data_IF_420573337137
#
_entry.id   IF_420573337137
#
_cell.length_a   1.000
_cell.length_b   1.000
_cell.length_c   1.000
_cell.angle_alpha   90.00
_cell.angle_beta   90.00
_cell.angle_gamma   90.00
#
_symmetry.space_group_name_H-M   'P 1'
#
loop_
_entity.id
_entity.type
_entity.pdbx_description
1 polymer ?
#
# COMPACT_ATOMS: atom_id res chain seq x y z
N UNK A 1 54.91 -42.90 -7.42
CA UNK A 1 54.16 -41.66 -8.40
C UNK A 1 52.81 -42.25 -9.18
N UNK A 2 52.58 -43.10 -8.79
CA UNK A 2 51.10 -43.23 -9.50
C UNK A 2 50.38 -44.02 -8.42
N UNK A 3 50.77 -43.49 -7.22
CA UNK A 3 49.38 -43.86 -6.32
C UNK A 3 48.28 -42.31 -6.26
N UNK A 4 49.52 -41.09 -6.34
CA UNK A 4 48.61 -40.17 -6.02
C UNK A 4 47.62 -39.05 -7.08
N UNK A 5 47.72 -40.10 -8.82
CA UNK A 5 46.98 -39.92 -9.56
C UNK A 5 45.90 -40.45 -9.99
N UNK A 6 46.08 -41.76 -8.84
CA UNK A 6 44.62 -42.67 -8.57
C UNK A 6 43.66 -42.22 -7.94
N UNK A 7 44.41 -41.30 -6.80
CA UNK A 7 43.95 -40.60 -5.65
C UNK A 7 42.68 -39.49 -6.16
N UNK A 8 43.59 -38.61 -6.88
CA UNK A 8 42.55 -37.78 -7.62
C UNK A 8 41.31 -38.22 -8.11
N UNK A 9 41.90 -39.31 -9.27
CA UNK A 9 40.80 -39.58 -10.40
C UNK A 9 39.85 -40.16 -9.48
N UNK A 10 39.77 -41.07 -8.86
CA UNK A 10 38.96 -41.36 -7.20
C UNK A 10 37.98 -40.56 -6.96
N UNK A 11 38.56 -39.30 -6.35
CA UNK A 11 37.59 -38.11 -5.95
C UNK A 11 36.52 -37.49 -6.94
N UNK A 12 37.40 -37.34 -8.19
CA UNK A 12 36.64 -36.68 -9.37
C UNK A 12 35.75 -37.70 -9.76
N UNK A 13 35.90 -38.92 -9.85
CA UNK A 13 34.66 -40.19 -10.06
C UNK A 13 33.67 -39.79 -9.15
N UNK A 14 33.85 -40.19 -7.47
CA UNK A 14 32.77 -40.05 -6.50
C UNK A 14 32.23 -38.50 -6.74
N UNK A 15 32.48 -37.50 -7.09
CA UNK A 15 31.83 -36.45 -7.57
C UNK A 15 30.92 -36.29 -9.17
N UNK A 16 31.16 -36.86 -9.35
CA UNK A 16 30.01 -37.25 -10.59
C UNK A 16 29.46 -38.30 -10.77
N UNK A 17 29.46 -39.26 -9.77
CA UNK A 17 28.86 -40.34 -9.69
C UNK A 17 27.52 -39.62 -8.42
N UNK A 18 27.66 -39.13 -7.85
CA UNK A 18 26.77 -38.51 -6.63
C UNK A 18 25.74 -37.30 -7.19
N UNK A 19 25.66 -37.10 -8.70
CA UNK A 19 24.52 -36.34 -9.45
C UNK A 19 23.77 -35.23 -8.57
N UNK A 20 24.70 -35.21 -7.31
CA UNK A 20 23.73 -33.55 -6.87
C UNK A 20 24.88 -32.35 -7.09
N UNK A 21 24.64 -32.27 -7.62
CA UNK A 21 25.04 -30.73 -8.15
C UNK A 21 23.81 -30.03 -6.53
N UNK A 22 24.51 -30.45 -5.62
CA UNK A 22 23.99 -29.56 -4.63
C UNK A 22 24.59 -27.90 -4.46
N UNK A 23 23.97 -26.85 -3.88
CA UNK A 23 24.53 -25.80 -3.62
C UNK A 23 25.28 -25.77 -2.89
N UNK A 24 26.51 -25.21 -2.68
CA UNK A 24 27.67 -25.61 -1.68
C UNK A 24 26.87 -24.55 -0.76
N UNK A 25 27.69 -24.99 0.25
CA UNK A 25 27.13 -24.04 1.76
C UNK A 25 27.07 -22.78 1.99
N UNK A 26 28.85 -22.69 0.89
CA UNK A 26 29.49 -20.91 1.14
C UNK A 26 27.90 -20.10 0.13
N UNK A 27 27.85 -20.54 -1.21
CA UNK A 27 27.08 -20.23 -1.59
C UNK A 27 25.58 -19.57 -0.98
N UNK A 28 24.32 -20.42 -0.78
CA UNK A 28 23.90 -20.28 -0.10
C UNK A 28 23.77 -18.99 1.20
N UNK A 29 24.97 -19.12 2.18
CA UNK A 29 25.52 -18.07 3.13
C UNK A 29 25.57 -16.83 2.48
N UNK A 30 26.20 -16.92 1.18
CA UNK A 30 26.35 -15.21 0.26
C UNK A 30 24.83 -14.91 -0.31
N UNK A 31 24.01 -15.63 -0.49
CA UNK A 31 23.32 -15.45 -0.79
C UNK A 31 22.13 -14.84 0.28
N UNK A 32 21.82 -15.36 1.37
CA UNK A 32 21.24 -14.65 3.11
C UNK A 32 21.81 -13.37 3.21
N UNK A 33 23.39 -13.34 2.77
CA UNK A 33 23.50 -12.49 3.62
C UNK A 33 23.67 -10.99 2.88
N UNK A 34 23.54 -11.22 1.27
CA UNK A 34 23.28 -10.52 0.49
C UNK A 34 21.56 -9.77 0.54
N UNK A 35 20.81 -10.68 0.77
CA UNK A 35 19.16 -10.92 0.91
C UNK A 35 19.11 -9.86 2.07
N UNK A 36 19.89 -10.02 3.44
CA UNK A 36 19.90 -9.31 4.62
C UNK A 36 20.02 -8.04 4.20
N UNK A 37 21.01 -7.71 3.73
CA UNK A 37 21.52 -6.16 3.31
C UNK A 37 20.55 -5.51 2.84
N UNK A 38 19.89 -6.22 1.50
CA UNK A 38 19.12 -5.97 0.55
C UNK A 38 17.42 -5.29 1.38
N UNK A 39 17.20 -6.03 2.80
CA UNK A 39 16.04 -6.18 3.07
C UNK A 39 16.24 -5.16 4.33
N UNK A 40 17.13 -5.02 4.63
CA UNK A 40 17.53 -3.52 5.80
C UNK A 40 17.25 -2.73 5.27
N UNK A 41 17.56 -2.24 4.00
CA UNK A 41 17.28 -1.24 3.30
C UNK A 41 15.89 -0.94 2.49
N UNK A 42 15.25 -1.89 2.23
CA UNK A 42 14.43 -2.10 1.51
C UNK A 42 12.57 -1.66 2.56
N UNK A 43 12.92 -2.52 3.80
CA UNK A 43 11.75 -2.39 4.97
C UNK A 43 11.53 -1.28 5.33
N UNK A 44 12.07 -0.58 5.66
CA UNK A 44 12.07 1.30 5.99
C UNK A 44 11.02 2.18 4.86
N UNK A 45 11.88 2.17 3.76
CA UNK A 45 11.27 2.52 2.18
C UNK A 45 9.80 1.84 2.34
N UNK A 46 9.85 0.71 1.92
CA UNK A 46 8.29 0.61 1.60
C UNK A 46 7.07 0.36 3.10
N UNK A 47 7.67 0.99 4.33
CA UNK A 47 6.47 1.53 5.24
C UNK A 47 6.08 2.96 4.65
N UNK A 48 7.12 3.39 3.82
CA UNK A 48 7.15 4.99 3.95
C UNK A 48 6.11 4.91 2.71
N UNK A 49 6.16 4.23 1.93
CA UNK A 49 5.53 3.89 0.77
C UNK A 49 3.90 3.47 1.22
N UNK A 50 4.09 3.01 1.83
CA UNK A 50 2.43 2.04 2.55
C UNK A 50 2.13 3.58 2.82
N UNK A 51 2.83 4.29 3.82
CA UNK A 51 1.81 5.37 4.88
C UNK A 51 1.22 6.32 3.69
N UNK A 52 2.27 6.66 2.66
CA UNK A 52 2.00 7.56 1.55
C UNK A 52 0.87 6.70 0.77
N UNK A 53 0.38 5.59 0.36
CA UNK A 53 -0.35 4.90 -0.29
C UNK A 53 -1.65 5.34 0.02
N UNK A 54 -1.73 4.82 1.48
CA UNK A 54 -3.35 4.95 2.88
C UNK A 54 -3.52 6.46 2.20
N UNK A 55 -2.18 7.13 2.72
CA UNK A 55 -3.38 8.87 2.80
C UNK A 55 -3.66 9.33 1.32
N UNK A 56 -3.09 8.90 0.22
CA UNK A 56 -3.68 8.79 -1.16
C UNK A 56 -5.42 8.45 -1.47
N UNK A 57 -4.89 7.33 -0.74
CA UNK A 57 -6.15 6.27 -0.68
C UNK A 57 -7.51 7.06 -0.19
N UNK A 58 -7.32 7.41 0.89
CA UNK A 58 -8.38 8.56 1.93
C UNK A 58 -8.37 9.87 1.18
N UNK A 59 -7.69 10.69 0.33
CA UNK A 59 -8.02 11.65 -0.61
C UNK A 59 -8.63 11.34 -1.59
N UNK A 60 -8.44 10.16 -2.15
CA UNK A 60 -9.63 9.85 -3.27
C UNK A 60 -10.44 9.50 -2.79
N UNK A 61 -10.98 8.81 -2.04
CA UNK A 61 -12.27 8.37 -1.39
C UNK A 61 -13.17 9.99 -0.72
N UNK A 62 -12.28 10.45 -0.06
CA UNK A 62 -12.89 11.38 0.36
C UNK A 62 -13.05 12.93 -1.13
N UNK A 63 -12.65 12.80 -1.87
CA UNK A 63 -12.74 13.16 -3.70
C UNK A 63 -14.16 12.85 -3.68
N UNK A 64 -13.89 11.35 -3.96
CA UNK A 64 -15.03 10.57 -4.72
C UNK A 64 -16.61 10.94 -3.86
N UNK A 65 -16.64 10.86 -2.27
CA UNK A 65 -17.63 11.31 -1.80
C UNK A 65 -18.32 12.77 -1.77
N UNK A 66 -17.26 13.24 -1.98
CA UNK A 66 -17.66 15.18 -2.42
C UNK A 66 -18.11 15.16 -3.64
N UNK A 67 -17.46 14.90 -4.58
CA UNK A 67 -18.34 14.91 -5.77
C UNK A 67 -19.94 14.36 -5.74
N UNK A 68 -20.13 12.97 -5.75
CA UNK A 68 -21.10 12.36 -5.28
C UNK A 68 -22.33 13.33 -4.11
N UNK A 69 -21.63 13.87 -3.48
CA UNK A 69 -22.50 14.67 -2.62
C UNK A 69 -22.95 15.78 -3.44
N UNK A 70 -22.17 16.28 -3.61
CA UNK A 70 -22.46 18.22 -4.87
C UNK A 70 -23.25 17.15 -5.93
N UNK A 71 -23.28 16.19 -6.67
CA UNK A 71 -23.93 15.89 -7.74
C UNK A 71 -25.78 15.58 -7.53
N UNK A 72 -25.65 15.21 -5.62
CA UNK A 72 -27.06 15.08 -4.93
C UNK A 72 -27.22 16.13 -4.53
N UNK A 73 -26.84 17.01 -4.23
CA UNK A 73 -26.93 18.42 -3.87
C UNK A 73 -27.57 19.20 -4.57
N UNK A 74 -27.60 19.16 -6.20
CA UNK A 74 -27.29 19.60 -7.47
C UNK A 74 -29.06 19.27 -7.60
N UNK A 75 -29.81 17.84 -7.31
CA UNK A 75 -30.58 17.25 -7.67
C UNK A 75 -31.68 17.58 -6.77
N UNK A 76 -31.37 17.33 -5.19
CA UNK A 76 -32.13 17.02 -4.07
C UNK A 76 -31.54 17.73 -3.18
N UNK A 77 -31.41 19.14 -3.00
CA UNK A 77 -30.59 19.70 -1.83
C UNK A 77 -30.63 19.11 -0.21
N UNK A 78 -31.60 17.80 -0.25
CA UNK A 78 -32.20 17.62 1.43
C UNK A 78 -30.81 16.64 2.20
N UNK A 79 -30.56 16.65 3.08
CA UNK A 79 -29.26 16.24 4.12
C UNK A 79 -29.57 14.91 3.83
N UNK A 80 -29.98 13.86 3.81
CA UNK A 80 -30.16 12.44 4.15
C UNK A 80 -29.58 12.07 2.29
N UNK A 81 -30.22 12.40 1.52
CA UNK A 81 -29.50 12.55 0.19
C UNK A 81 -28.13 12.73 -0.54
N UNK A 82 -27.68 13.48 0.13
CA UNK A 82 -26.88 14.29 -0.07
C UNK A 82 -26.01 13.18 0.55
N UNK A 83 -25.99 12.92 2.42
CA UNK A 83 -25.31 12.24 3.21
C UNK A 83 -25.17 10.78 2.59
N UNK A 84 -26.35 9.70 2.02
CA UNK A 84 -25.74 8.89 1.61
C UNK A 84 -24.97 8.76 -0.03
N UNK A 85 -25.34 9.68 -0.33
CA UNK A 85 -24.10 10.18 -1.46
C UNK A 85 -22.78 10.06 -1.28
N UNK A 86 -22.75 11.11 -0.19
CA UNK A 86 -21.30 11.29 0.11
C UNK A 86 -20.67 9.69 0.70
N UNK A 87 -21.31 8.89 1.37
CA UNK A 87 -20.93 7.65 1.58
C UNK A 87 -20.85 6.57 0.62
N UNK A 88 -20.64 7.11 -0.68
CA UNK A 88 -20.96 6.49 -1.72
C UNK A 88 -19.28 5.97 -2.23
N UNK A 89 -18.21 7.38 -1.64
CA UNK A 89 -17.25 7.23 -1.90
C UNK A 89 -16.28 6.36 -1.35
N UNK A 90 -16.78 5.79 0.13
CA UNK A 90 -16.25 4.69 0.32
C UNK A 90 -16.11 3.57 -0.64
N UNK A 91 -14.61 3.01 0.11
CA UNK A 91 -14.65 1.59 -0.27
C UNK A 91 -13.67 0.54 0.59
N UNK A 92 -13.68 -0.92 0.71
CA UNK A 92 -13.49 -1.55 1.22
C UNK A 92 -13.32 -1.30 2.79
N UNK A 93 -12.40 -0.81 3.50
CA UNK A 93 -12.18 -1.05 4.90
C UNK A 93 -12.19 1.00 4.84
N UNK A 94 -12.51 2.32 4.06
CA UNK A 94 -12.81 3.15 4.38
C UNK A 94 -14.12 3.35 3.98
N UNK A 95 -14.68 4.51 5.22
CA UNK A 95 -15.44 4.82 5.64
C UNK A 95 -15.32 6.71 4.97
N UNK A 96 -16.57 7.06 4.06
CA UNK A 96 -16.54 8.16 4.37
C UNK A 96 -17.87 8.71 4.38
N UNK A 97 -18.21 9.93 4.69
CA UNK A 97 -19.42 10.92 5.49
C UNK A 97 -19.25 11.71 5.37
N UNK A 98 -20.38 12.90 4.93
CA UNK A 98 -20.70 14.10 5.12
C UNK A 98 -20.46 14.71 6.19
N UNK A 99 -19.46 15.52 6.84
CA UNK A 99 -19.21 16.10 7.78
C UNK A 99 -20.23 17.65 7.88
N UNK A 100 -20.00 18.22 6.73
CA UNK A 100 -20.70 19.43 6.44
C UNK A 100 -21.22 19.82 5.09
N UNK A 101 -21.82 20.66 5.05
CA UNK A 101 -22.69 21.50 3.22
C UNK A 101 -23.66 20.43 3.38
N UNK A 102 -24.76 21.18 2.30
CA UNK A 102 -25.71 20.71 1.61
C UNK A 102 -25.64 21.16 0.22
N UNK A 103 -25.01 22.69 0.34
CA UNK A 103 -24.76 22.62 -0.85
C UNK A 103 -23.42 22.60 -1.72
N UNK A 104 -23.76 22.55 -3.14
CA UNK A 104 -22.30 22.72 -4.06
C UNK A 104 -21.26 23.40 -3.60
N UNK A 105 -21.73 24.43 -3.25
CA UNK A 105 -20.40 25.00 -2.49
C UNK A 105 -19.47 24.72 -1.22
N UNK A 106 -20.25 24.46 -0.63
CA UNK A 106 -20.13 24.66 0.96
C UNK A 106 -19.95 22.42 1.43
N UNK A 107 -20.25 21.84 0.38
CA UNK A 107 -19.89 20.47 0.95
C UNK A 107 -18.46 19.49 1.35
N UNK A 108 -18.71 19.30 2.62
CA UNK A 108 -16.80 19.02 3.40
C UNK A 108 -17.53 16.95 3.95
N UNK A 109 -16.77 16.45 2.34
CA UNK A 109 -16.86 14.77 3.41
C UNK A 109 -15.67 14.38 4.25
N UNK A 110 -15.38 13.67 5.01
CA UNK A 110 -14.04 13.35 5.27
C UNK A 110 -14.20 11.34 4.74
N UNK A 111 -12.84 10.73 4.88
CA UNK A 111 -12.72 9.54 4.43
C UNK A 111 -11.79 9.06 5.48
N UNK A 112 -11.91 7.88 5.85
CA UNK A 112 -11.38 7.63 7.49
C UNK A 112 -11.22 6.15 7.40
N UNK A 113 -10.12 5.51 7.78
CA UNK A 113 -9.62 4.60 8.30
C UNK A 113 -8.34 4.33 9.17
N UNK A 114 -8.60 2.96 9.99
CA UNK A 114 -8.03 3.08 11.03
C UNK A 114 -7.36 4.34 11.84
N UNK A 115 -8.55 5.20 12.01
CA UNK A 115 -7.90 6.56 12.82
C UNK A 115 -7.42 7.96 12.28
N UNK A 116 -7.25 7.29 10.75
CA UNK A 116 -7.01 8.71 9.80
C UNK A 116 -8.02 9.15 9.19
N UNK A 117 -7.74 10.07 9.40
CA UNK A 117 -8.69 11.33 8.55
C UNK A 117 -8.14 12.58 7.61
N UNK A 118 -8.96 12.48 6.13
CA UNK A 118 -8.97 13.21 5.30
C UNK A 118 -10.10 13.62 4.52
N UNK A 119 -10.15 15.09 4.15
CA UNK A 119 -11.21 15.87 3.90
C UNK A 119 -11.23 16.49 2.80
N UNK A 120 -12.42 16.46 1.73
CA UNK A 120 -12.25 17.08 0.78
C UNK A 120 -13.59 17.75 0.16
N UNK A 121 -13.78 18.59 -0.74
CA UNK A 121 -15.16 19.46 -1.39
C UNK A 121 -14.43 20.58 -0.93
N UNK A 122 -15.97 21.63 -1.61
CA UNK A 122 -15.29 22.92 -1.37
C UNK A 122 -15.26 23.62 -0.07
N UNK A 123 -15.82 22.90 0.69
CA UNK A 123 -16.00 23.06 2.45
C UNK A 123 -14.49 22.77 2.99
N UNK A 124 -14.01 22.16 2.54
CA UNK A 124 -12.54 21.38 2.90
C UNK A 124 -11.93 22.53 3.10
N UNK A 125 -10.47 22.46 3.68
CA UNK A 125 -8.91 23.12 3.86
C UNK A 125 -8.37 22.12 2.72
N UNK A 126 -7.88 23.60 2.33
CA UNK A 126 -6.88 22.68 0.80
C UNK A 126 -5.21 21.70 1.13
N UNK A 127 -5.84 21.75 2.19
CA UNK A 127 -4.69 20.51 2.96
C UNK A 127 -4.89 19.20 3.19
N UNK A 128 -6.92 19.48 3.03
CA UNK A 128 -7.07 18.25 2.87
C UNK A 128 -7.47 17.45 5.30
N UNK A 129 -7.07 18.49 5.34
CA UNK A 129 -7.04 18.09 6.85
C UNK A 129 -8.23 18.50 7.97
N UNK A 130 -9.43 19.42 7.69
CA UNK A 130 -10.08 19.74 8.03
C UNK A 130 -11.38 20.34 7.09
N UNK A 131 -12.30 20.29 8.11
CA UNK A 131 -13.43 21.13 7.22
C UNK A 131 -13.32 23.03 7.94
N UNK A 132 -13.70 23.83 6.57
CA UNK A 132 -13.46 25.23 6.87
C UNK A 132 -14.85 25.50 7.94
#
# INVERSE_FOLDING_TARGET
MRTFRNYVQAEKARREENGDEGFSLIELIIVVVILGILAAIAIPIFANIQADAQTKALDAAAANGATAAAVASADAPTSPTVAEAAASGGSGDITTVLVSGTTTADICVSATKAGTSRYAGPGAKADGTACK
#
